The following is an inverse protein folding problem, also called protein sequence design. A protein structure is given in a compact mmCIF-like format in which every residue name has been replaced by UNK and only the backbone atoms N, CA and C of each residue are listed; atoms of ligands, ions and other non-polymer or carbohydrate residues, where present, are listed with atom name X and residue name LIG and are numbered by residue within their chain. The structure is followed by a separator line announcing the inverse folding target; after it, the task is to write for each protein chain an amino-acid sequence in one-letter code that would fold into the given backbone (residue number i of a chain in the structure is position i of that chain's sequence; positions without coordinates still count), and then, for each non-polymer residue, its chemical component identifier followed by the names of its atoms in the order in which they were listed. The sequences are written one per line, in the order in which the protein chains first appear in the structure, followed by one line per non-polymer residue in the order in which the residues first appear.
data_IF_176820379839
#
_entry.id   IF_176820379839
#
_cell.length_a   1.000
_cell.length_b   1.000
_cell.length_c   1.000
_cell.angle_alpha   90.00
_cell.angle_beta   90.00
_cell.angle_gamma   90.00
#
_symmetry.space_group_name_H-M   'P 1'
#
loop_
_entity.id
_entity.type
_entity.pdbx_description
1 polymer ?
#
# COMPACT_ATOMS: atom_id res chain seq x y z
N UNK A 1 -5.18 -9.66 2.32
CA UNK A 1 -4.94 -8.31 1.89
C UNK A 1 -4.44 -7.27 2.99
N UNK A 2 -2.75 -7.16 2.96
CA UNK A 2 -1.90 -5.88 3.76
C UNK A 2 -2.29 -4.75 2.69
N UNK A 3 -2.67 -3.45 3.62
CA UNK A 3 -2.38 -2.49 3.23
C UNK A 3 -1.11 -1.64 3.81
N UNK A 4 -0.59 -0.98 2.75
CA UNK A 4 1.07 -1.05 3.14
C UNK A 4 1.01 1.16 3.07
N UNK A 5 1.06 1.47 4.48
CA UNK A 5 1.14 3.00 4.50
C UNK A 5 2.67 2.99 3.73
N UNK A 6 2.56 4.33 2.41
CA UNK A 6 3.48 5.26 2.04
C UNK A 6 3.41 6.68 3.00
N UNK A 7 4.35 6.67 3.82
CA UNK A 7 4.85 8.45 4.01
C UNK A 7 5.94 8.72 3.29
N UNK A 8 5.45 9.84 2.89
CA UNK A 8 6.52 10.73 2.10
C UNK A 8 8.36 10.54 3.20
N UNK A 9 8.78 10.26 2.26
CA UNK A 9 10.24 9.78 2.86
C UNK A 9 10.82 8.87 3.55
N UNK A 10 9.78 7.99 4.45
CA UNK A 10 10.42 7.34 5.56
C UNK A 10 8.98 6.11 6.06
N UNK A 11 9.52 4.93 5.93
CA UNK A 11 9.34 3.51 6.26
C UNK A 11 8.34 3.30 7.81
N UNK A 12 7.20 4.14 8.10
CA UNK A 12 6.74 4.35 9.46
C UNK A 12 6.60 3.33 10.29
N UNK A 13 7.04 2.02 10.41
CA UNK A 13 6.64 0.76 10.74
C UNK A 13 8.01 0.78 11.66
N UNK A 14 9.00 1.21 11.58
CA UNK A 14 10.01 1.34 12.80
C UNK A 14 10.13 2.64 13.64
N UNK A 15 10.04 3.37 13.30
CA UNK A 15 9.78 4.89 14.17
C UNK A 15 8.34 4.78 15.48
N UNK A 16 7.44 4.01 15.69
CA UNK A 16 6.61 3.63 16.63
C UNK A 16 7.08 3.37 18.30
N UNK A 17 8.30 2.29 17.93
CA UNK A 17 9.31 1.88 19.11
C UNK A 17 9.55 3.20 19.67
N UNK A 18 10.31 4.01 19.68
CA UNK A 18 11.39 5.02 20.18
C UNK A 18 10.71 6.23 20.55
N UNK A 19 9.86 6.68 19.75
CA UNK A 19 8.86 7.30 21.28
C UNK A 19 8.12 7.14 21.85
N UNK A 20 7.45 5.82 21.87
CA UNK A 20 6.29 5.16 23.15
C UNK A 20 7.31 5.06 24.59
N UNK A 21 8.74 5.02 24.08
CA UNK A 21 9.21 4.88 25.41
C UNK A 21 9.95 6.15 26.68
N UNK A 22 9.73 7.22 25.72
CA UNK A 22 10.02 8.58 26.64
C UNK A 22 8.84 9.64 27.13
N UNK A 23 7.55 9.84 26.88
CA UNK A 23 6.63 10.84 27.13
C UNK A 23 5.50 10.27 27.47
N UNK A 24 5.05 9.83 28.52
CA UNK A 24 3.51 10.22 29.44
C UNK A 24 3.33 11.53 29.41
N UNK A 25 2.14 12.15 28.33
CA UNK A 25 1.48 13.33 28.31
C UNK A 25 0.11 12.96 27.06
N UNK A 26 -1.37 13.58 27.28
CA UNK A 26 -2.04 13.40 26.61
C UNK A 26 -1.65 14.11 25.04
N UNK A 27 -1.30 14.83 25.44
CA UNK A 27 -0.80 15.67 23.59
C UNK A 27 0.02 14.98 22.57
N UNK A 28 0.77 14.02 22.68
CA UNK A 28 1.04 12.71 21.68
C UNK A 28 -0.08 12.45 20.85
N UNK A 29 -1.63 12.49 21.39
CA UNK A 29 -2.83 11.65 20.27
C UNK A 29 -2.76 13.05 18.99
N UNK A 30 -2.10 13.96 18.71
CA UNK A 30 -2.43 15.23 17.87
C UNK A 30 -1.03 15.05 16.90
N UNK A 31 -0.14 14.92 17.40
CA UNK A 31 1.31 14.56 16.86
C UNK A 31 1.08 13.31 15.95
N UNK A 32 0.67 12.29 16.49
CA UNK A 32 0.33 10.76 15.33
C UNK A 32 -0.76 11.25 14.35
N UNK A 33 -1.52 11.73 14.90
CA UNK A 33 -2.90 12.34 13.72
C UNK A 33 -2.10 12.72 12.52
N UNK A 34 -1.37 14.18 12.93
CA UNK A 34 -1.11 14.55 11.63
C UNK A 34 0.48 13.86 10.94
N UNK A 35 1.05 12.30 12.08
CA UNK A 35 1.85 12.19 10.74
C UNK A 35 0.24 10.60 9.92
N UNK A 36 -0.28 10.64 10.17
CA UNK A 36 -1.19 9.26 9.65
C UNK A 36 -2.17 10.32 8.38
N UNK A 37 -2.69 11.83 8.71
CA UNK A 37 -2.62 12.49 7.28
C UNK A 37 -1.79 12.91 6.02
N UNK A 38 -0.49 12.45 6.39
CA UNK A 38 0.10 12.67 5.32
C UNK A 38 0.74 11.10 5.00
N UNK A 39 0.49 10.21 5.11
CA UNK A 39 0.83 8.88 4.74
C UNK A 39 -1.11 8.07 3.94
N UNK A 40 -0.78 8.28 2.20
CA UNK A 40 -1.47 7.60 1.46
C UNK A 40 -1.08 6.02 1.30
N UNK A 41 -2.26 5.37 1.96
CA UNK A 41 -2.81 4.21 1.68
C UNK A 41 -3.48 3.54 0.48
N UNK A 42 -2.42 2.97 -0.36
CA UNK A 42 -3.18 2.09 -1.77
C UNK A 42 -3.94 0.52 -1.48
N UNK A 43 -5.18 0.84 -1.96
CA UNK A 43 -5.44 -0.87 -1.81
C UNK A 43 -6.25 -1.29 -2.97
N UNK A 44 -6.12 -2.61 -3.42
CA UNK A 44 -6.78 -3.27 -4.01
C UNK A 44 -8.19 -2.84 -4.27
N UNK A 45 -8.94 -2.43 -5.21
CA UNK A 45 -10.01 -2.59 -5.15
C UNK A 45 -10.59 -4.09 -5.42
N UNK A 46 -11.76 -4.44 -4.20
CA UNK A 46 -12.26 -5.61 -4.58
C UNK A 46 -13.22 -5.70 -5.64
N UNK A 47 -13.06 -6.46 -6.87
CA UNK A 47 -13.65 -6.51 -7.92
C UNK A 47 -14.57 -7.96 -7.61
N UNK A 48 -15.99 -8.40 -7.58
CA UNK A 48 -15.90 -9.91 -7.50
C UNK A 48 -15.92 -10.48 -8.95
N UNK A 49 -15.53 -11.60 -8.42
CA UNK A 49 -15.75 -12.52 -10.18
C UNK A 49 -16.92 -13.02 -10.45
N UNK A 50 -17.29 -13.62 -11.70
CA UNK A 50 -18.30 -13.78 -12.21
C UNK A 50 -18.58 -15.23 -11.76
N UNK A 51 -17.04 -16.19 -11.89
CA UNK A 51 -17.42 -17.83 -11.53
C UNK A 51 -17.43 -17.57 -9.92
N UNK A 52 -17.48 -16.96 -8.87
CA UNK A 52 -17.69 -16.71 -7.31
C UNK A 52 -18.84 -17.29 -7.16
N UNK A 53 -18.80 -18.19 -5.64
CA UNK A 53 -20.47 -17.56 -5.20
C UNK A 53 -20.90 -16.52 -4.84
N UNK A 54 -21.88 -16.92 -4.00
CA UNK A 54 -22.64 -15.89 -3.36
C UNK A 54 -22.16 -15.09 -1.81
N UNK A 55 -21.32 -16.61 -1.33
CA UNK A 55 -20.57 -16.02 -0.02
C UNK A 55 -19.61 -15.26 -0.34
N UNK A 56 -18.82 -15.81 -1.20
CA UNK A 56 -17.42 -15.52 -2.14
C UNK A 56 -17.34 -13.63 -1.98
N UNK A 57 -18.36 -12.94 -2.84
CA UNK A 57 -18.89 -12.00 -3.56
C UNK A 57 -19.05 -11.43 -2.10
N UNK A 58 -19.73 -11.58 -1.22
CA UNK A 58 -19.95 -11.32 0.26
C UNK A 58 -18.69 -10.89 1.18
N UNK A 59 -17.79 -11.74 1.46
CA UNK A 59 -16.91 -11.88 1.80
C UNK A 59 -15.53 -11.08 1.25
N UNK A 60 -15.49 -11.07 0.03
CA UNK A 60 -14.62 -9.80 -0.55
C UNK A 60 -15.10 -8.65 -0.71
N UNK A 61 -16.19 -7.94 -0.55
CA UNK A 61 -16.70 -7.11 0.09
C UNK A 61 -16.47 -6.32 1.39
N UNK A 62 -17.29 -7.55 2.52
CA UNK A 62 -16.57 -7.10 3.71
C UNK A 62 -15.32 -6.73 4.00
N UNK A 63 -14.45 -7.82 3.60
CA UNK A 63 -12.81 -7.54 3.57
C UNK A 63 -12.69 -6.37 3.21
N UNK A 64 -12.95 -6.27 2.21
CA UNK A 64 -12.74 -4.54 1.33
C UNK A 64 -12.91 -3.41 1.98
N UNK A 65 -14.14 -3.38 2.96
CA UNK A 65 -14.94 -2.48 3.14
C UNK A 65 -14.62 -1.94 4.84
N UNK A 66 -13.96 -2.95 5.27
CA UNK A 66 -13.44 -3.31 6.71
C UNK A 66 -11.90 -2.84 6.46
N UNK A 67 -10.92 -2.77 5.82
CA UNK A 67 -9.95 -2.48 5.64
C UNK A 67 -9.71 -0.92 5.34
N UNK A 68 -10.74 -0.50 4.29
CA UNK A 68 -10.89 0.88 4.37
C UNK A 68 -11.75 1.87 5.40
N UNK A 69 -12.38 0.91 6.25
CA UNK A 69 -13.04 1.76 7.56
C UNK A 69 -11.77 1.92 8.57
N UNK A 70 -10.91 0.88 8.63
CA UNK A 70 -9.99 0.80 9.39
C UNK A 70 -8.87 1.85 9.13
N UNK A 71 -8.69 1.89 7.79
CA UNK A 71 -7.25 3.09 7.28
C UNK A 71 -7.96 4.25 7.47
N UNK A 72 -8.99 4.93 7.06
CA UNK A 72 -9.73 5.95 6.93
C UNK A 72 -10.27 6.48 8.65
N UNK A 73 -10.55 5.60 9.33
CA UNK A 73 -10.51 6.21 11.06
C UNK A 73 -9.00 6.14 11.44
N UNK A 74 -8.31 5.50 10.81
CA UNK A 74 -6.52 5.78 11.39
C UNK A 74 -6.24 7.13 10.89
N UNK A 75 -6.83 7.69 10.15
CA UNK A 75 -6.20 9.07 9.48
C UNK A 75 -5.72 8.92 8.35
N UNK A 76 -5.43 7.58 7.61
CA UNK A 76 -4.38 7.32 6.31
C UNK A 76 -5.56 8.03 5.40
N UNK A 77 -5.08 9.07 4.36
CA UNK A 77 -5.96 8.87 2.66
C UNK A 77 -5.78 7.59 2.41
N UNK A 78 -7.12 6.78 1.87
CA UNK A 78 -7.48 5.93 0.64
C UNK A 78 -7.17 5.79 -0.70
N UNK A 79 -6.43 4.99 -0.91
CA UNK A 79 -6.26 5.46 -2.73
C UNK A 79 -6.65 3.49 -3.17
N UNK A 80 -8.14 3.87 -3.83
CA UNK A 80 -8.23 2.29 -4.33
C UNK A 80 -7.53 2.06 -5.73
N UNK A 81 -6.78 0.78 -6.07
CA UNK A 81 -6.01 0.69 -7.29
C UNK A 81 -7.13 -0.90 -7.96
N UNK A 82 -7.49 -0.21 -9.06
CA UNK A 82 -7.97 -1.77 -9.87
C UNK A 82 -6.88 -2.90 -9.97
N UNK A 83 -6.77 -4.02 -10.00
CA UNK A 83 -6.20 -5.00 -10.00
C UNK A 83 -5.53 -4.92 -11.50
N UNK A 84 -6.32 -4.15 -12.97
CA UNK A 84 -5.39 -4.13 -13.73
C UNK A 84 -4.25 -3.55 -13.36
N UNK A 85 -4.36 -2.12 -13.45
CA UNK A 85 -3.66 -1.11 -13.49
C UNK A 85 -2.45 -1.10 -12.83
N UNK A 86 -2.08 -1.79 -11.69
CA UNK A 86 -0.80 -1.88 -11.20
C UNK A 86 -0.33 -3.23 -11.66
N UNK A 87 -1.02 -4.09 -12.17
CA UNK A 87 -0.69 -5.15 -12.93
C UNK A 87 0.34 -5.11 -14.32
N UNK A 88 -0.79 -4.49 -15.10
CA UNK A 88 -0.46 -3.87 -16.28
C UNK A 88 1.19 -3.00 -16.23
N UNK A 89 1.50 -2.05 -15.19
CA UNK A 89 2.72 -1.32 -15.08
C UNK A 89 3.55 -2.06 -14.97
N UNK A 90 3.28 -3.64 -13.61
CA UNK A 90 4.62 -4.70 -13.74
C UNK A 90 4.76 -5.51 -14.68
N UNK A 91 4.03 -5.60 -15.74
CA UNK A 91 3.64 -6.61 -16.96
C UNK A 91 3.38 -8.18 -16.12
N UNK A 92 2.56 -7.99 -15.04
CA UNK A 92 2.04 -9.12 -14.44
C UNK A 92 0.35 -9.01 -14.90
N UNK A 93 -0.04 -9.02 -16.34
CA UNK A 93 -1.42 -8.83 -16.70
C UNK A 93 -1.22 -10.08 -18.38
N UNK A 94 -1.73 -11.19 -17.91
CA UNK A 94 -1.62 -12.10 -18.96
C UNK A 94 -2.41 -13.58 -18.72
N UNK A 95 -2.52 -14.48 -19.29
CA UNK A 95 -2.96 -16.14 -19.16
C UNK A 95 -1.76 -16.74 -18.18
N UNK A 96 -0.84 -16.26 -18.54
CA UNK A 96 0.14 -16.74 -18.11
C UNK A 96 1.49 -16.56 -16.91
N UNK A 97 0.79 -15.42 -16.03
CA UNK A 97 1.08 -14.75 -15.03
C UNK A 97 0.89 -15.54 -13.96
N UNK A 98 1.84 -16.37 -13.53
CA UNK A 98 0.90 -16.87 -11.94
C UNK A 98 1.11 -16.43 -10.64
N UNK A 99 0.74 -16.56 -9.57
CA UNK A 99 1.09 -16.14 -8.39
C UNK A 99 2.65 -16.20 -8.06
N UNK A 100 3.31 -16.68 -8.19
CA UNK A 100 4.69 -16.87 -8.02
C UNK A 100 5.48 -15.64 -9.12
N UNK A 101 4.94 -15.35 -9.83
CA UNK A 101 5.66 -14.02 -10.56
C UNK A 101 5.46 -12.92 -9.70
N UNK A 102 4.08 -12.08 -9.30
CA UNK A 102 4.29 -11.18 -8.45
C UNK A 102 5.47 -11.79 -7.16
N UNK A 103 5.69 -12.68 -6.34
CA UNK A 103 6.76 -13.01 -5.66
C UNK A 103 8.09 -12.52 -6.06
N UNK A 104 8.46 -13.20 -7.42
CA UNK A 104 10.23 -12.74 -8.14
C UNK A 104 10.08 -11.40 -7.96
N UNK A 105 8.91 -10.86 -9.01
CA UNK A 105 9.19 -9.31 -8.66
C UNK A 105 9.12 -8.30 -7.58
N UNK A 106 8.72 -8.96 -6.47
CA UNK A 106 8.83 -8.23 -5.32
C UNK A 106 9.90 -8.42 -4.72
N UNK A 107 10.31 -10.13 -4.52
CA UNK A 107 11.72 -10.13 -4.21
C UNK A 107 12.71 -9.13 -4.76
N UNK A 108 12.97 -8.79 -6.11
CA UNK A 108 13.47 -8.12 -6.83
C UNK A 108 13.53 -6.74 -6.77
N UNK A 109 12.31 -6.28 -6.49
CA UNK A 109 12.44 -4.81 -6.06
C UNK A 109 12.59 -4.36 -4.43
N UNK A 110 12.09 -5.56 -3.55
CA UNK A 110 12.75 -5.31 -2.46
C UNK A 110 13.92 -6.48 -1.97
N UNK A 111 14.79 -6.30 -1.85
CA UNK A 111 16.01 -7.62 -1.82
C UNK A 111 16.00 -7.51 -0.13
N UNK A 112 15.74 -6.52 0.49
CA UNK A 112 15.99 -6.62 1.96
C UNK A 112 14.52 -7.55 2.87
N UNK A 113 13.35 -7.94 1.70
CA UNK A 113 11.90 -8.19 2.23
C UNK A 113 12.21 -9.47 1.45
N UNK A 114 13.49 -9.84 0.60
CA UNK A 114 12.95 -11.24 -0.19
C UNK A 114 13.08 -12.83 1.02
N UNK A 115 13.43 -12.66 2.18
CA UNK A 115 13.22 -13.66 2.79
C UNK A 115 11.74 -13.98 3.26
N UNK A 116 10.80 -12.74 3.43
CA UNK A 116 9.84 -13.07 3.59
C UNK A 116 8.79 -13.29 2.70
N UNK A 117 9.44 -13.27 1.45
CA UNK A 117 8.87 -13.74 0.30
C UNK A 117 8.88 -15.43 -0.10
N UNK A 118 9.74 -15.79 0.43
CA UNK A 118 9.91 -17.14 -0.08
C UNK A 118 8.95 -18.60 -0.21
N UNK A 119 7.57 -18.37 0.34
CA UNK A 119 6.92 -19.63 0.54
C UNK A 119 6.06 -18.97 -0.48
N UNK A 120 5.17 -19.94 -0.84
CA UNK A 120 3.82 -20.31 -1.79
C UNK A 120 2.83 -18.96 -1.72
N UNK A 121 2.60 -19.23 0.37
CA UNK A 121 1.25 -18.52 1.00
C UNK A 121 1.49 -16.81 0.94
N UNK A 122 3.23 -16.60 0.44
CA UNK A 122 3.31 -15.56 0.94
C UNK A 122 2.63 -14.43 -0.60
N UNK A 123 2.21 -14.98 -1.26
CA UNK A 123 1.75 -14.14 -2.50
C UNK A 123 1.26 -12.85 -2.05
N UNK A 124 0.22 -13.28 -1.26
CA UNK A 124 -0.81 -11.40 -0.45
C UNK A 124 0.26 -10.64 -0.18
N UNK A 125 1.34 -10.69 0.56
CA UNK A 125 2.86 -9.54 0.86
C UNK A 125 3.27 -9.40 -0.14
N UNK A 126 3.48 -10.33 -1.18
CA UNK A 126 4.44 -9.64 -2.80
C UNK A 126 3.58 -8.61 -3.43
N UNK A 127 2.03 -9.15 -3.56
CA UNK A 127 1.07 -8.17 -4.20
C UNK A 127 0.74 -6.85 -3.62
N UNK A 128 1.00 -6.85 -1.87
CA UNK A 128 0.69 -5.43 -0.96
C UNK A 128 2.08 -4.79 -1.52
N UNK A 129 3.15 -5.30 -1.67
CA UNK A 129 4.16 -4.22 -1.43
C UNK A 129 4.59 -3.96 -3.21
N UNK A 130 4.02 -4.40 -4.04
CA UNK A 130 3.92 -4.29 -5.67
C UNK A 130 3.03 -2.72 -5.87
N UNK A 131 1.44 -3.00 -5.07
CA UNK A 131 1.00 -2.23 -4.73
C UNK A 131 1.56 -0.91 -4.35
N UNK A 132 2.05 -0.89 -3.24
CA UNK A 132 3.05 -0.11 -2.67
C UNK A 132 3.91 0.59 -3.55
N UNK A 133 3.99 -0.28 -3.88
CA UNK A 133 5.57 0.19 -5.35
C UNK A 133 4.46 1.25 -6.08
N UNK A 134 3.58 0.63 -6.71
CA UNK A 134 3.03 1.49 -7.73
C UNK A 134 2.13 3.09 -7.15
N UNK A 135 1.90 3.28 -6.19
CA UNK A 135 1.32 3.83 -5.74
C UNK A 135 2.56 4.92 -5.01
N UNK A 136 3.48 4.65 -4.80
CA UNK A 136 4.82 5.69 -4.48
C UNK A 136 5.12 5.96 -6.05
N UNK A 137 5.31 5.48 -7.43
CA UNK A 137 5.38 6.02 -8.15
C UNK A 137 4.54 6.82 -8.83
N UNK A 138 3.44 7.05 -8.52
CA UNK A 138 2.52 7.91 -8.68
C UNK A 138 2.47 9.10 -8.07
N UNK A 139 2.93 9.19 -6.95
CA UNK A 139 3.02 10.44 -6.16
C UNK A 139 4.29 10.91 -6.41
N UNK A 140 5.05 10.40 -7.37
CA UNK A 140 6.30 11.02 -7.93
C UNK A 140 5.55 12.25 -8.51
N UNK A 141 4.86 11.95 -9.52
CA UNK A 141 4.43 12.20 -10.85
C UNK A 141 3.47 13.76 -10.36
N UNK A 142 3.42 14.42 -8.94
CA UNK A 142 2.91 15.49 -8.70
C UNK A 142 3.58 16.20 -7.71
N UNK A 143 5.06 16.03 -7.63
CA UNK A 143 6.08 17.09 -7.32
C UNK A 143 5.88 18.56 -8.27
N UNK A 144 5.23 19.77 -7.76
CA UNK A 144 5.92 20.48 -8.17
C UNK A 144 7.24 20.87 -8.91
N UNK A 145 7.28 21.06 -10.55
CA UNK A 145 8.72 21.79 -10.95
C UNK A 145 8.94 22.94 -10.57
N UNK A 146 9.40 23.11 -9.21
CA UNK A 146 9.84 25.05 -9.10
C UNK A 146 10.42 25.18 -10.42
N UNK A 147 10.23 26.06 -11.03
CA UNK A 147 10.33 26.47 -11.95
C UNK A 147 11.16 28.11 -11.42
N UNK A 148 11.91 27.75 -11.28
CA UNK A 148 13.30 29.58 -11.32
C UNK A 148 13.59 29.31 -12.19
N UNK A 149 13.11 30.66 -13.14
CA UNK A 149 14.50 31.19 -13.64
C UNK A 149 13.34 32.92 -14.02
N UNK A 150 14.16 33.72 -13.94
CA UNK A 150 14.39 34.78 -13.30
C UNK A 150 14.11 36.29 -13.80
N UNK A 151 14.59 36.73 -12.94
CA UNK A 151 15.00 38.46 -13.38
C UNK A 151 14.63 39.27 -14.44
N UNK A 152 13.27 40.13 -14.20
CA UNK A 152 13.66 41.34 -15.17
C UNK A 152 12.92 42.79 -14.27
#
# INVERSE_FOLDING_TARGET
MLAVCYAGSYCCIERLCRILESLGRHEAWMDVKALCLRTTAYIEQSIPFPKDGKQGWWSGGFGYGLWIGILVSSGFTVVPVPSFTWKAKFELSGSKTSKDDSRKLASQLFPSLSSLLTRKKDHGRAEALLIAAYGKDQNKSHEPTETITDEI
#
